data_IF_720557065959
#
_entry.id   IF_720557065959
#
_cell.length_a   1.000
_cell.length_b   1.000
_cell.length_c   1.000
_cell.angle_alpha   90.00
_cell.angle_beta   90.00
_cell.angle_gamma   90.00
#
_symmetry.space_group_name_H-M   'P 1'
#
loop_
_entity.id
_entity.type
_entity.pdbx_description
1 polymer ?
#
# COMPACT_ATOMS: atom_id res chain seq x y z
N UNK A 1 17.03 -9.47 -7.60
CA UNK A 1 16.32 -8.99 -7.95
C UNK A 1 15.54 -9.20 -7.98
N UNK A 2 15.32 -9.00 -8.03
CA UNK A 2 14.59 -9.04 -8.19
C UNK A 2 14.15 -8.54 -8.38
N UNK A 3 13.40 -8.45 -8.32
CA UNK A 3 12.38 -8.39 -8.43
C UNK A 3 11.68 -8.36 -8.16
N UNK A 4 11.33 -8.33 -8.41
CA UNK A 4 10.33 -8.15 -8.47
C UNK A 4 9.52 -7.99 -8.83
N UNK A 5 9.33 -8.50 -9.34
CA UNK A 5 8.62 -8.29 -8.92
C UNK A 5 7.84 -8.83 -9.29
N UNK A 6 7.71 -8.86 -9.81
CA UNK A 6 6.96 -8.73 -9.58
C UNK A 6 6.59 -8.82 -10.13
N UNK A 7 6.32 -8.86 -9.80
CA UNK A 7 5.55 -8.64 -10.25
C UNK A 7 5.18 -8.55 -10.70
N UNK A 8 5.12 -8.60 -10.70
CA UNK A 8 4.76 -7.88 -10.92
C UNK A 8 4.88 -7.21 -11.66
N UNK A 9 5.00 -7.00 -11.62
CA UNK A 9 5.46 -6.44 -11.86
C UNK A 9 6.42 -6.17 -11.78
N UNK A 10 6.98 -6.50 -11.48
CA UNK A 10 8.16 -6.81 -11.23
C UNK A 10 8.44 -7.24 -10.59
N UNK A 11 8.46 -7.69 -10.86
CA UNK A 11 8.47 -7.87 -9.95
C UNK A 11 9.16 -7.93 -9.31
N UNK A 12 9.00 -8.80 -9.81
CA UNK A 12 9.68 -9.07 -9.13
C UNK A 12 9.93 -8.96 -8.16
N UNK A 13 10.10 -8.88 -8.00
CA UNK A 13 10.58 -8.44 -7.24
C UNK A 13 10.88 -7.38 -7.18
N UNK A 14 10.97 -7.47 -7.47
CA UNK A 14 10.64 -6.31 -7.20
C UNK A 14 10.15 -5.56 -6.82
N UNK A 15 9.79 -5.77 -7.22
CA UNK A 15 9.15 -4.64 -7.19
C UNK A 15 8.18 -4.03 -6.63
N UNK A 16 8.30 -5.08 -6.38
CA UNK A 16 6.94 -4.58 -5.79
C UNK A 16 7.11 -3.64 -4.29
N UNK A 17 8.06 -4.44 -3.66
CA UNK A 17 8.23 -4.00 -2.38
C UNK A 17 9.22 -2.77 -2.12
N UNK A 18 8.92 -2.06 -2.10
CA UNK A 18 9.74 -0.85 -2.08
C UNK A 18 9.34 0.10 -0.57
N UNK A 19 10.35 0.02 0.23
CA UNK A 19 10.40 0.55 1.35
C UNK A 19 9.83 1.98 0.55
N UNK A 20 9.08 2.36 1.53
CA UNK A 20 8.40 3.89 1.31
C UNK A 20 9.45 4.71 1.83
N UNK A 21 9.91 5.46 1.23
CA UNK A 21 10.61 6.48 2.22
C UNK A 21 10.26 7.39 2.28
N UNK A 22 9.26 7.97 1.69
CA UNK A 22 7.81 9.21 2.11
C UNK A 22 7.15 8.18 2.91
N UNK A 23 7.11 8.12 4.44
CA UNK A 23 5.78 8.01 4.79
C UNK A 23 4.60 8.06 4.89
N UNK A 24 3.61 6.84 4.35
CA UNK A 24 2.32 6.29 3.61
C UNK A 24 1.73 5.83 5.06
N UNK A 25 0.42 6.90 5.01
CA UNK A 25 -0.42 6.59 6.39
C UNK A 25 -1.88 6.43 5.76
N UNK A 26 -2.45 5.33 6.38
CA UNK A 26 -3.64 4.98 6.09
C UNK A 26 -4.21 5.37 7.27
N UNK A 27 -5.94 5.50 6.97
CA UNK A 27 -6.83 5.45 8.45
C UNK A 27 -7.62 3.94 7.41
N UNK A 28 -7.84 3.29 8.51
CA UNK A 28 -8.83 1.75 7.72
C UNK A 28 -9.45 1.40 9.23
N UNK A 29 -10.34 0.74 8.83
CA UNK A 29 -11.45 -0.02 9.82
C UNK A 29 -11.32 -1.27 9.17
N UNK A 30 -11.60 -2.53 10.29
CA UNK A 30 -11.46 -3.30 9.98
C UNK A 30 -12.26 -4.25 11.35
N UNK A 31 -13.14 -5.10 11.37
CA UNK A 31 -14.59 -5.33 12.21
C UNK A 31 -14.58 -4.54 13.58
N UNK A 32 -14.86 -3.52 12.47
CA UNK A 32 -15.48 -2.08 14.08
C UNK A 32 -14.33 -1.68 14.38
N UNK A 33 -13.14 -1.64 14.41
CA UNK A 33 -12.31 -1.20 14.98
C UNK A 33 -11.17 -0.19 13.77
N UNK A 34 -11.42 1.19 14.32
CA UNK A 34 -10.50 2.11 13.46
C UNK A 34 -9.29 2.26 13.57
N UNK A 35 -8.29 2.52 12.70
CA UNK A 35 -6.81 2.73 13.32
C UNK A 35 -6.27 3.47 12.36
N UNK A 36 -5.06 3.78 12.84
CA UNK A 36 -4.20 4.92 11.82
C UNK A 36 -2.69 4.02 11.93
N UNK A 37 -2.14 3.13 10.20
CA UNK A 37 -1.32 2.49 10.26
C UNK A 37 -0.17 3.24 9.07
N UNK A 38 1.24 3.25 9.24
CA UNK A 38 2.27 3.51 8.33
C UNK A 38 2.20 2.04 7.23
N UNK A 39 2.10 2.48 6.28
CA UNK A 39 2.22 1.36 5.00
C UNK A 39 3.64 0.82 5.12
N UNK A 40 4.18 -0.22 5.19
CA UNK A 40 5.30 -0.83 4.60
C UNK A 40 5.50 -1.06 3.23
N UNK A 41 4.47 -1.66 2.70
CA UNK A 41 4.80 -2.10 1.31
C UNK A 41 3.78 -1.67 0.72
N UNK A 42 3.64 -1.72 -0.56
CA UNK A 42 2.19 -0.73 -1.54
C UNK A 42 2.30 -1.53 -3.04
N UNK A 43 1.07 -2.35 -3.41
CA UNK A 43 1.53 -2.48 -4.68
C UNK A 43 -0.36 -2.53 -5.47
N UNK A 44 0.14 -2.34 -7.08
CA UNK A 44 -1.44 -2.42 -7.18
C UNK A 44 -2.24 -3.18 -6.50
N UNK A 45 -2.01 -4.51 -5.69
CA UNK A 45 -2.57 -5.51 -5.34
C UNK A 45 -2.82 -5.60 -4.01
N UNK A 46 -2.57 -4.99 -3.48
CA UNK A 46 -2.25 -4.44 -1.60
C UNK A 46 -1.42 -3.96 -1.12
N UNK A 47 -1.56 -4.13 0.30
CA UNK A 47 -0.79 -3.26 0.77
C UNK A 47 -0.39 -4.67 2.55
N UNK A 48 0.92 -4.01 3.11
CA UNK A 48 1.34 -4.17 4.05
C UNK A 48 1.52 -3.13 5.06
N UNK A 49 0.33 -3.85 6.10
CA UNK A 49 0.17 -2.17 7.33
C UNK A 49 0.98 -2.84 8.64
N UNK A 50 1.33 -1.46 9.09
CA UNK A 50 2.57 -1.85 10.43
C UNK A 50 1.23 -1.79 11.78
N UNK A 51 1.13 -2.84 12.24
CA UNK A 51 0.25 -2.88 13.16
C UNK A 51 0.55 -3.81 14.07
N UNK A 52 0.35 -3.31 15.19
CA UNK A 52 0.18 -4.66 16.30
C UNK A 52 -1.03 -5.12 16.59
N UNK A 53 -1.40 -4.45 16.68
CA UNK A 53 -3.08 -5.26 16.68
C UNK A 53 -3.79 -6.23 16.01
N UNK A 54 -3.77 -7.36 16.06
CA UNK A 54 -4.39 -8.35 14.78
C UNK A 54 -5.87 -8.38 14.55
N UNK A 55 -5.86 -9.00 13.10
CA UNK A 55 -7.33 -9.01 12.78
C UNK A 55 -7.27 -10.27 12.67
N UNK A 56 -8.58 -10.74 12.25
CA UNK A 56 -8.47 -12.21 11.68
C UNK A 56 -8.41 -12.46 10.11
N UNK A 57 -7.70 -13.81 9.83
CA UNK A 57 -7.60 -13.85 8.82
C UNK A 57 -8.85 -13.63 7.52
N UNK A 58 -9.07 -13.11 6.19
CA UNK A 58 -10.58 -12.66 5.59
C UNK A 58 -10.95 -12.10 6.26
N UNK A 59 -10.48 -11.28 7.22
CA UNK A 59 -11.64 -9.54 7.98
C UNK A 59 -11.66 -8.78 6.71
N UNK A 60 -13.01 -8.23 6.22
CA UNK A 60 -12.60 -7.44 5.29
C UNK A 60 -12.55 -5.84 6.09
N UNK A 61 -11.81 -5.17 5.57
CA UNK A 61 -11.60 -4.15 5.60
C UNK A 61 -11.53 -3.06 4.63
N UNK A 62 -12.20 -1.61 5.06
CA UNK A 62 -11.71 -0.29 4.24
C UNK A 62 -10.51 0.46 4.68
N UNK A 63 -10.00 0.80 3.41
CA UNK A 63 -8.77 1.90 3.45
C UNK A 63 -8.44 3.20 2.93
N UNK A 64 -8.68 3.95 3.61
CA UNK A 64 -8.48 5.36 3.31
C UNK A 64 -7.01 5.89 3.53
N UNK A 65 -6.32 6.64 1.90
CA UNK A 65 -5.10 6.80 2.44
C UNK A 65 -4.68 8.31 2.45
N UNK A 66 -4.03 8.44 3.05
CA UNK A 66 -3.57 9.91 3.78
C UNK A 66 -2.86 10.43 2.91
N UNK A 67 -2.79 10.84 1.47
CA UNK A 67 -1.45 10.70 0.57
C UNK A 67 -2.29 12.67 -0.01
N UNK A 68 -0.74 12.92 -0.86
CA UNK A 68 -1.51 14.10 -1.29
C UNK A 68 -1.82 14.10 -2.71
N UNK A 69 -1.92 12.55 -3.13
CA UNK A 69 -2.35 12.36 -4.47
C UNK A 69 -3.88 12.80 -4.27
N UNK A 70 -5.03 13.12 -3.30
CA UNK A 70 -6.18 12.91 -3.20
C UNK A 70 -6.95 11.84 -2.82
N UNK A 71 -8.08 11.76 -2.75
CA UNK A 71 -8.55 10.60 -1.70
C UNK A 71 -8.90 9.24 -2.85
N UNK A 72 -7.95 8.25 -2.18
CA UNK A 72 -8.08 6.78 -2.34
C UNK A 72 -8.68 6.04 -1.20
N UNK A 73 -10.22 5.30 -1.45
CA UNK A 73 -10.24 4.76 -0.98
C UNK A 73 -10.62 3.29 -1.51
N UNK A 74 -10.20 2.47 -1.08
CA UNK A 74 -10.29 0.81 -1.24
C UNK A 74 -10.40 -0.33 -0.14
N UNK A 75 -10.96 -1.16 -0.74
CA UNK A 75 -11.67 -2.39 0.13
C UNK A 75 -10.81 -3.42 -0.14
N UNK A 76 -10.22 -4.17 1.19
CA UNK A 76 -9.60 -5.29 1.37
C UNK A 76 -10.01 -6.40 2.16
N UNK A 77 -9.24 -7.72 2.22
CA UNK A 77 -9.32 -8.17 3.09
C UNK A 77 -8.11 -8.75 3.51
N UNK A 78 -8.10 -9.16 5.32
CA UNK A 78 -6.83 -9.70 5.68
C UNK A 78 -6.24 -10.86 5.26
N UNK A 79 -5.14 -10.95 4.46
CA UNK A 79 -4.35 -12.27 3.80
C UNK A 79 -3.14 -12.44 4.33
N UNK A 80 -2.30 -12.05 5.09
CA UNK A 80 -1.55 -12.37 5.97
C UNK A 80 -1.23 -12.09 7.25
N UNK A 81 -0.74 -12.60 8.23
CA UNK A 81 -0.43 -11.43 9.86
C UNK A 81 0.60 -11.74 9.81
N UNK A 82 1.34 -11.26 10.03
CA UNK A 82 2.57 -11.42 10.69
C UNK A 82 3.28 -10.82 12.63
N UNK A 83 2.72 -11.61 13.12
CA UNK A 83 2.89 -11.17 14.96
C UNK A 83 4.14 -10.72 15.05
N UNK A 84 3.61 -9.54 15.76
CA UNK A 84 4.54 -8.50 16.04
C UNK A 84 4.86 -7.34 15.15
N UNK A 85 4.49 -7.75 13.70
CA UNK A 85 4.95 -6.50 12.60
C UNK A 85 4.40 -6.17 11.70
N UNK A 86 2.79 -6.88 11.47
CA UNK A 86 1.66 -6.40 10.69
C UNK A 86 0.66 -7.60 9.70
N UNK A 87 -0.15 -6.46 9.22
CA UNK A 87 -0.97 -7.20 8.01
C UNK A 87 -0.87 -6.83 7.17
N UNK A 88 -0.69 -7.91 6.05
CA UNK A 88 -0.74 -8.00 4.27
C UNK A 88 -2.29 -8.24 4.41
N UNK A 89 -2.41 -7.16 3.35
CA UNK A 89 -4.02 -7.50 2.78
C UNK A 89 -3.97 -7.20 1.64
N UNK A 90 -5.15 -7.45 0.82
CA UNK A 90 -5.57 -7.52 -0.52
C UNK A 90 -6.58 -6.70 -1.11
N UNK A 91 -6.16 -6.00 -1.24
CA UNK A 91 -7.15 -5.24 -2.27
C UNK A 91 -8.37 -6.41 -3.09
N UNK A 92 -9.60 -5.73 -2.63
CA UNK A 92 -10.49 -6.13 -3.26
C UNK A 92 -11.99 -5.51 -4.41
N UNK A 93 -11.55 -3.67 -4.31
CA UNK A 93 -12.44 -3.28 -4.78
C UNK A 93 -11.75 -1.74 -4.33
N UNK A 94 -11.91 -1.10 -5.73
CA UNK A 94 -11.54 0.18 -5.80
C UNK A 94 -12.69 1.09 -6.66
N UNK A 95 -12.83 2.25 -6.63
CA UNK A 95 -13.73 2.83 -7.72
C UNK A 95 -12.83 3.29 -8.55
N UNK A 96 -13.51 3.38 -9.90
CA UNK A 96 -12.55 3.69 -11.03
C UNK A 96 -12.29 5.51 -10.43
N UNK A 97 -12.90 6.10 -9.95
CA UNK A 97 -12.46 7.31 -9.81
C UNK A 97 -10.99 7.16 -8.63
N UNK A 98 -11.07 6.30 -7.84
CA UNK A 98 -9.78 6.50 -7.09
C UNK A 98 -8.72 5.54 -7.61
N UNK A 99 -9.10 5.15 -8.75
CA UNK A 99 -7.92 3.84 -9.37
C UNK A 99 -6.73 4.75 -9.79
N UNK A 100 -6.87 5.26 -10.54
CA UNK A 100 -5.55 6.45 -11.19
C UNK A 100 -4.98 7.30 -9.88
N UNK A 101 -5.56 7.50 -8.87
CA UNK A 101 -5.09 8.29 -7.88
C UNK A 101 -4.09 6.95 -7.20
N UNK A 102 -4.45 5.91 -7.09
CA UNK A 102 -3.27 4.59 -6.51
C UNK A 102 -1.93 4.59 -7.28
N UNK A 103 -2.77 4.32 -8.93
CA UNK A 103 -1.02 4.56 -9.53
C UNK A 103 -0.40 5.05 -9.05
N UNK A 104 -0.95 6.85 -9.47
CA UNK A 104 -0.25 7.71 -8.78
C UNK A 104 0.55 7.75 -7.76
N UNK A 105 0.40 7.34 -6.80
CA UNK A 105 0.68 6.96 -5.32
C UNK A 105 1.85 6.41 -5.81
N UNK A 106 1.27 4.71 -6.11
CA UNK A 106 2.26 3.68 -6.04
C UNK A 106 3.36 4.34 -7.06
N UNK A 107 3.60 4.99 -7.86
CA UNK A 107 4.60 5.13 -8.65
C UNK A 107 5.46 6.17 -8.04
N UNK A 108 5.12 7.11 -7.26
CA UNK A 108 5.81 8.16 -6.24
C UNK A 108 6.80 7.50 -5.82
N UNK A 109 5.91 6.20 -4.74
CA UNK A 109 6.45 5.48 -3.46
C UNK A 109 7.08 4.33 -4.21
N UNK A 110 7.06 3.92 -5.11
CA UNK A 110 7.98 2.76 -5.70
C UNK A 110 8.60 2.86 -6.85
N UNK A 111 9.22 4.29 -6.98
CA UNK A 111 10.29 5.08 -7.99
C UNK A 111 10.80 6.20 -7.42
N UNK A 112 11.45 5.64 -5.86
CA UNK A 112 12.44 6.75 -5.21
C UNK A 112 13.12 7.44 -5.98
N UNK A 113 13.68 6.51 -7.12
CA UNK A 113 14.91 6.65 -8.14
C UNK A 113 14.37 7.99 -9.01
N UNK A 114 13.81 8.39 -9.17
CA UNK A 114 13.11 9.17 -9.56
C UNK A 114 13.74 10.74 -9.21
N UNK A 115 14.15 11.14 -9.27
CA UNK A 115 14.20 12.38 -8.63
C UNK A 115 13.46 13.26 -8.68
N UNK A 116 13.21 13.03 -7.72
CA UNK A 116 12.35 13.46 -8.35
C UNK A 116 13.51 14.21 -8.79
N UNK A 117 13.49 14.18 -9.37
CA UNK A 117 14.16 14.81 -9.39
C UNK A 117 14.10 15.15 -10.33
N UNK A 118 13.82 15.09 -10.06
CA UNK A 118 13.94 16.31 -10.92
C UNK A 118 14.47 16.40 -11.14
N UNK A 119 14.37 16.54 -11.15
CA UNK A 119 15.12 16.82 -11.71
C UNK A 119 15.02 17.11 -12.18
N UNK A 120 15.26 17.29 -12.43
CA UNK A 120 15.16 17.67 -13.45
C UNK A 120 15.47 17.79 -13.53
N UNK A 121 15.54 18.02 -13.58
CA UNK A 121 15.38 17.90 -13.95
C UNK A 121 15.67 17.78 -14.50
N UNK A 122 15.15 17.52 -14.98
CA UNK A 122 15.36 17.98 -15.16
C UNK A 122 15.62 17.99 -15.50
#
# INVERSE_FOLDING_TARGET
MATARVGPLYSRRQISRVETHDQVWVCWRCEGLEDVSRVCDLSVGGVFLSTLIPRPMGARAKIDFLVPEGQIRVEAVVQHLIPGRGLGLKFTAITDQDCPRLVALINRVCNPSRPSRPVPVN
#
